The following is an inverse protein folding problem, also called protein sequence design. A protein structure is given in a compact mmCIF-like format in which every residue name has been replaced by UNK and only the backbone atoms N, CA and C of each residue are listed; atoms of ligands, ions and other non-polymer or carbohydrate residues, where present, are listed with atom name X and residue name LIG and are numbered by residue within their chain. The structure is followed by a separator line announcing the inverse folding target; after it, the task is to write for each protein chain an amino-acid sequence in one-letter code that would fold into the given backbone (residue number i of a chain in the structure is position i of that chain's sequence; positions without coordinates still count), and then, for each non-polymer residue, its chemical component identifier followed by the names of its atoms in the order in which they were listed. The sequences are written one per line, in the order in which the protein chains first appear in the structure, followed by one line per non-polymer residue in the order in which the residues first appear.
data_IF_142008628575
#
_entry.id   IF_142008628575
#
_cell.length_a   1.000
_cell.length_b   1.000
_cell.length_c   1.000
_cell.angle_alpha   90.00
_cell.angle_beta   90.00
_cell.angle_gamma   90.00
#
_symmetry.space_group_name_H-M   'P 1'
#
loop_
_entity.id
_entity.type
_entity.pdbx_description
1 polymer ?
#
# COMPACT_ATOMS: atom_id res chain seq x y z
N UNK A 1 -0.97 -6.93 27.40
CA UNK A 1 -0.22 -5.99 26.84
C UNK A 1 -0.43 -6.34 25.34
N UNK A 2 -1.24 -4.83 24.47
CA UNK A 2 -1.48 -5.57 23.19
C UNK A 2 -0.36 -4.86 22.57
N UNK A 3 0.26 -5.32 21.66
CA UNK A 3 1.34 -4.52 20.71
C UNK A 3 0.79 -3.91 20.04
N UNK A 4 1.18 -2.03 20.61
CA UNK A 4 0.50 -1.28 19.83
C UNK A 4 0.53 -0.76 17.98
N UNK A 5 -0.45 -0.45 17.77
CA UNK A 5 -0.65 -0.09 16.55
C UNK A 5 0.19 0.95 16.41
N UNK A 6 0.78 0.80 15.48
CA UNK A 6 1.10 2.36 14.48
C UNK A 6 0.45 3.51 14.05
N UNK A 7 0.71 4.10 13.97
CA UNK A 7 0.15 5.41 12.81
C UNK A 7 0.88 5.04 11.75
N UNK A 8 -0.22 4.86 10.32
CA UNK A 8 -0.02 5.00 9.03
C UNK A 8 -0.15 5.99 8.58
N UNK A 9 0.86 6.81 7.51
CA UNK A 9 0.52 7.97 7.18
C UNK A 9 0.94 7.32 5.36
N UNK A 10 -0.02 7.77 4.21
CA UNK A 10 0.17 7.66 2.67
C UNK A 10 0.51 9.23 2.41
N UNK A 11 2.52 9.16 1.95
CA UNK A 11 2.46 10.35 1.62
C UNK A 11 1.63 10.48 0.31
N UNK A 12 1.93 11.98 0.52
CA UNK A 12 2.02 12.80 -1.43
C UNK A 12 2.39 11.51 -2.65
N UNK A 13 3.33 11.19 -2.68
CA UNK A 13 4.23 10.44 -3.06
C UNK A 13 3.71 9.28 -3.50
N UNK A 14 2.89 8.72 -2.40
CA UNK A 14 2.04 7.13 -2.39
C UNK A 14 0.87 7.59 -3.51
N UNK A 15 -0.12 8.88 -3.04
CA UNK A 15 -1.22 8.97 -3.92
C UNK A 15 -1.47 9.77 -5.13
N UNK A 16 0.51 10.38 -5.29
CA UNK A 16 0.70 10.42 -6.92
C UNK A 16 1.24 9.33 -7.65
N UNK A 17 1.80 8.26 -7.21
CA UNK A 17 1.60 7.01 -7.67
C UNK A 17 0.37 6.11 -8.11
N UNK A 18 -0.98 6.16 -7.13
CA UNK A 18 -2.10 5.79 -7.17
C UNK A 18 -2.51 6.38 -8.48
N UNK A 19 -2.42 7.79 -8.85
CA UNK A 19 -3.11 8.53 -9.41
C UNK A 19 -2.30 8.39 -10.94
N UNK A 20 -1.27 7.63 -10.85
CA UNK A 20 -0.48 7.57 -12.41
C UNK A 20 -1.19 6.37 -13.03
N UNK A 21 -1.49 5.45 -12.10
CA UNK A 21 -1.74 3.79 -12.12
C UNK A 21 -3.20 3.26 -12.48
N UNK A 22 -4.13 4.12 -11.71
CA UNK A 22 -5.59 3.91 -11.69
C UNK A 22 -6.47 4.87 -12.67
N UNK A 23 -7.38 5.19 -12.74
CA UNK A 23 -7.81 6.34 -13.32
C UNK A 23 -8.95 6.73 -12.11
N UNK A 24 -9.03 8.10 -11.96
CA UNK A 24 -9.83 8.87 -11.66
C UNK A 24 -11.24 8.25 -11.61
N UNK A 25 -11.95 7.52 -12.69
CA UNK A 25 -13.43 7.01 -12.29
C UNK A 25 -13.00 5.69 -13.33
N UNK A 26 -13.90 4.87 -12.66
CA UNK A 26 -14.37 3.54 -13.44
C UNK A 26 -14.09 3.35 -14.70
N UNK A 27 -13.13 2.73 -15.65
CA UNK A 27 -12.82 2.45 -16.64
C UNK A 27 -14.41 1.75 -17.13
N UNK A 28 -14.42 1.80 -18.77
CA UNK A 28 -15.80 1.50 -19.55
C UNK A 28 -15.97 -0.18 -19.08
N UNK A 29 -14.63 -0.95 -19.40
CA UNK A 29 -14.35 -2.20 -19.05
C UNK A 29 -14.81 -2.91 -17.57
N UNK A 30 -14.95 -1.87 -16.66
CA UNK A 30 -14.95 -2.45 -15.42
C UNK A 30 -13.62 -2.32 -14.21
N UNK A 31 -12.35 -1.49 -15.21
CA UNK A 31 -11.46 -1.00 -14.63
C UNK A 31 -11.35 -0.28 -13.46
N UNK A 32 -11.05 -0.70 -12.34
CA UNK A 32 -11.01 -0.08 -11.07
C UNK A 32 -10.73 1.45 -10.66
N UNK A 33 -11.28 2.58 -10.20
CA UNK A 33 -10.74 3.59 -9.93
C UNK A 33 -9.90 4.02 -8.62
N UNK A 34 -9.10 5.03 -8.78
CA UNK A 34 -8.77 5.74 -7.36
C UNK A 34 -9.32 5.50 -6.16
N UNK A 35 -10.44 6.02 -5.92
CA UNK A 35 -11.55 5.39 -5.15
C UNK A 35 -11.50 3.97 -5.06
N UNK A 36 -11.98 3.28 -5.68
CA UNK A 36 -11.99 2.04 -5.54
C UNK A 36 -11.15 1.39 -4.50
N UNK A 37 -9.59 1.80 -5.52
CA UNK A 37 -8.65 1.73 -4.18
C UNK A 37 -8.24 1.65 -3.29
N UNK A 38 -8.97 3.22 -2.95
CA UNK A 38 -9.00 3.65 -1.48
C UNK A 38 -9.70 3.09 -0.52
N UNK A 39 -10.92 2.29 -0.93
CA UNK A 39 -12.07 2.59 0.02
C UNK A 39 -12.13 0.68 -0.04
N UNK A 40 -11.40 0.00 -0.87
CA UNK A 40 -11.07 -1.54 -1.21
C UNK A 40 -10.23 -2.22 -0.35
N UNK A 41 -9.25 -1.74 -0.70
CA UNK A 41 -7.29 -2.24 -0.53
C UNK A 41 -6.54 -1.20 0.24
N UNK A 42 -6.58 -0.24 0.36
CA UNK A 42 -5.93 0.65 1.13
C UNK A 42 -6.13 0.61 2.52
N UNK A 43 -7.29 0.54 3.32
CA UNK A 43 -7.83 0.17 4.42
C UNK A 43 -6.69 -1.06 5.05
N UNK A 44 -6.94 -2.24 4.52
CA UNK A 44 -6.36 -3.47 4.17
C UNK A 44 -4.57 -3.29 4.65
N UNK A 45 -4.23 -2.71 3.57
CA UNK A 45 -2.82 -2.20 3.75
C UNK A 45 -2.30 -1.10 4.69
N UNK A 46 -3.08 -0.63 5.19
CA UNK A 46 -2.99 0.36 6.35
C UNK A 46 -3.06 -0.79 7.62
N UNK A 47 -3.76 -1.13 7.92
CA UNK A 47 -4.28 -2.28 8.69
C UNK A 47 -2.56 -3.10 8.80
N UNK A 48 -2.00 -3.65 7.61
CA UNK A 48 -1.03 -4.85 7.77
C UNK A 48 -0.40 -3.85 8.38
N UNK A 49 0.39 -2.53 7.87
CA UNK A 49 1.52 -1.81 8.46
C UNK A 49 1.23 -1.31 9.52
N UNK A 50 0.14 -1.16 9.84
CA UNK A 50 -0.65 -0.68 11.57
C UNK A 50 0.00 -1.88 13.10
N UNK A 51 -0.07 -3.22 12.22
CA UNK A 51 -0.29 -4.32 13.24
C UNK A 51 0.75 -5.48 13.07
N UNK A 52 1.17 -5.08 11.58
CA UNK A 52 2.13 -6.29 10.87
C UNK A 52 3.13 -6.22 10.99
N UNK A 53 4.06 -4.42 10.99
CA UNK A 53 5.35 -3.85 10.59
C UNK A 53 6.48 -5.58 10.73
N UNK A 54 6.56 -5.97 11.49
CA UNK A 54 7.62 -6.52 12.33
C UNK A 54 7.85 -7.92 11.06
N UNK A 55 6.16 -8.55 11.10
CA UNK A 55 6.33 -9.58 10.12
C UNK A 55 6.57 -9.12 8.64
N UNK A 56 6.53 -8.26 8.36
CA UNK A 56 6.75 -7.47 7.02
C UNK A 56 8.23 -7.82 6.23
N UNK A 57 8.58 -8.55 5.20
CA UNK A 57 9.81 -8.63 4.26
C UNK A 57 10.69 -6.90 4.42
N UNK A 58 11.99 -7.30 4.33
CA UNK A 58 12.71 -6.01 4.42
C UNK A 58 13.38 -5.82 2.67
N UNK A 59 12.84 -5.18 1.95
CA UNK A 59 13.09 -4.96 0.64
C UNK A 59 14.75 -4.36 0.58
N UNK A 60 15.06 -3.93 1.32
CA UNK A 60 16.71 -3.74 1.06
C UNK A 60 17.40 -4.22 2.68
N UNK A 61 18.20 -5.37 2.25
CA UNK A 61 18.50 -5.31 3.66
C UNK A 61 19.56 -4.63 4.31
N UNK A 62 20.30 -3.40 3.77
CA UNK A 62 20.67 -2.61 4.39
C UNK A 62 20.16 -1.37 5.04
N UNK A 63 19.08 -1.36 4.52
CA UNK A 63 17.69 -0.48 5.10
C UNK A 63 16.56 -1.02 5.56
N UNK A 64 16.84 -1.08 7.07
CA UNK A 64 16.03 -2.31 7.92
C UNK A 64 14.76 -0.94 7.78
N UNK A 65 15.07 0.33 7.65
CA UNK A 65 13.77 1.43 8.04
C UNK A 65 12.73 0.88 6.95
N UNK A 66 12.67 0.07 6.15
CA UNK A 66 11.77 -0.05 4.84
C UNK A 66 11.27 -1.53 5.38
N UNK A 67 10.02 -1.61 4.66
CA UNK A 67 9.15 -2.99 4.72
C UNK A 67 8.44 -2.84 3.77
N UNK A 68 8.05 -3.86 2.99
CA UNK A 68 7.47 -4.12 1.57
C UNK A 68 5.99 -5.31 2.08
N UNK A 69 4.65 -4.46 1.56
CA UNK A 69 3.81 -5.87 1.33
C UNK A 69 3.83 -6.19 -0.22
N UNK A 70 3.40 -7.52 -0.20
CA UNK A 70 3.30 -7.44 -1.89
C UNK A 70 1.97 -8.66 -1.44
N UNK A 71 0.54 -8.31 -2.31
CA UNK A 71 -0.22 -9.04 -1.91
C UNK A 71 -1.42 -9.23 -2.88
N UNK A 72 -2.21 -9.83 -3.51
CA UNK A 72 -3.22 -9.78 -4.08
C UNK A 72 -4.30 -9.11 -3.81
N UNK A 73 -4.65 -7.68 -4.89
CA UNK A 73 -5.97 -6.47 -4.10
C UNK A 73 -7.22 -7.38 -4.29
N UNK A 74 -7.86 -6.58 -3.54
CA UNK A 74 -9.68 -6.78 -3.72
C UNK A 74 -9.88 -6.40 -5.26
N UNK A 75 -9.51 -5.20 -5.51
CA UNK A 75 -10.41 -4.20 -7.04
C UNK A 75 -8.71 -4.32 -8.05
N UNK A 76 -7.42 -4.98 -7.79
CA UNK A 76 -6.22 -5.22 -8.53
C UNK A 76 -6.41 -6.46 -9.10
N UNK A 77 -5.32 -7.03 -9.81
CA UNK A 77 -4.56 -8.53 -9.30
C UNK A 77 -3.50 -8.20 -8.42
N UNK A 78 -2.89 -7.69 -8.13
CA UNK A 78 -1.63 -7.50 -7.20
C UNK A 78 -1.22 -6.69 -7.05
N UNK A 79 -0.79 -6.03 -5.92
CA UNK A 79 0.01 -4.78 -5.49
C UNK A 79 1.32 -4.65 -4.69
N UNK A 80 2.13 -3.61 -4.38
CA UNK A 80 3.52 -3.98 -3.48
C UNK A 80 3.71 -2.35 -3.04
N UNK A 81 3.88 -2.19 -2.01
CA UNK A 81 3.35 -1.13 -1.29
C UNK A 81 4.86 -1.40 -0.35
N UNK A 82 5.33 -0.19 -0.35
CA UNK A 82 6.88 0.59 0.38
C UNK A 82 6.50 0.82 1.70
N UNK A 83 6.59 0.45 2.79
CA UNK A 83 6.56 1.71 4.13
C UNK A 83 7.87 1.88 4.29
N UNK A 84 7.72 3.22 5.11
CA UNK A 84 9.55 3.80 6.06
C UNK A 84 8.66 3.91 7.71
N UNK A 85 9.40 3.48 8.19
CA UNK A 85 9.67 4.16 9.34
C UNK A 85 10.41 5.38 9.73
N UNK A 86 8.62 6.17 10.31
CA UNK A 86 9.54 7.78 10.56
C UNK A 86 10.25 7.81 11.57
N UNK A 87 10.97 9.02 12.39
CA UNK A 87 11.74 9.07 13.58
C UNK A 87 10.27 9.27 14.61
N UNK A 88 9.35 9.56 14.16
CA UNK A 88 8.32 9.41 15.69
C UNK A 88 7.69 8.34 15.57
N UNK A 89 8.18 6.80 14.67
CA UNK A 89 7.80 5.39 14.83
C UNK A 89 6.03 5.27 14.16
N UNK A 90 5.86 6.17 13.55
CA UNK A 90 4.99 6.22 12.26
C UNK A 90 5.62 5.76 11.20
N UNK A 91 4.69 4.90 10.58
CA UNK A 91 4.93 4.33 9.20
C UNK A 91 4.37 5.40 8.33
N UNK A 92 5.16 5.17 7.01
CA UNK A 92 4.98 6.07 6.01
C UNK A 92 4.94 5.77 4.59
N UNK A 93 3.56 5.15 4.23
CA UNK A 93 3.46 4.44 2.80
C UNK A 93 4.24 5.61 1.79
N UNK A 94 5.48 5.00 1.12
CA UNK A 94 6.25 6.26 0.38
C UNK A 94 5.88 5.48 -0.92
N UNK A 95 5.60 4.36 -1.67
CA UNK A 95 5.73 3.86 -2.92
C UNK A 95 4.54 2.75 -2.86
N UNK A 96 4.22 3.01 -4.33
CA UNK A 96 2.96 2.20 -4.55
C UNK A 96 3.52 1.61 -6.32
N UNK A 97 3.19 0.39 -5.92
CA UNK A 97 3.05 -0.35 -7.37
C UNK A 97 1.95 -1.14 -7.36
N UNK A 98 0.97 -1.02 -8.41
CA UNK A 98 0.06 -1.73 -8.85
C UNK A 98 0.22 -2.65 -10.33
N UNK A 99 -0.45 -3.95 -10.00
CA UNK A 99 -0.95 -4.96 -11.04
C UNK A 99 -2.08 -4.90 -11.26
N UNK A 100 -2.28 -4.38 -12.60
CA UNK A 100 -3.77 -4.65 -13.40
C UNK A 100 -4.09 -5.60 -14.21
N UNK A 101 -2.88 -6.42 -14.54
CA UNK A 101 -2.79 -6.93 -15.68
C UNK A 101 -3.61 -8.50 -14.62
N UNK A 102 -4.95 -8.72 -15.18
CA UNK A 102 -5.26 -9.82 -14.79
C UNK A 102 -5.28 -10.44 -15.95
N UNK A 103 -5.45 -12.24 -16.05
CA UNK A 103 -5.88 -13.04 -16.68
C UNK A 103 -6.89 -13.29 -16.91
N UNK A 104 -7.63 -12.14 -17.09
CA UNK A 104 -9.15 -12.34 -17.00
C UNK A 104 -9.54 -12.10 -19.07
#
# INVERSE_FOLDING_TARGET
MTAGRRTVRATQRFFKDLDRQLPAERGSNGEPSTNDFQVLDLLRIVERFAVGWDDLPRPFSDRPQYRILIAAGNVVARFAVIGQLAPDGAVELVQLDIDTESTW
#
